data_IF_131781038137
#
_entry.id   IF_131781038137
#
_cell.length_a   1.000
_cell.length_b   1.000
_cell.length_c   1.000
_cell.angle_alpha   90.00
_cell.angle_beta   90.00
_cell.angle_gamma   90.00
#
_symmetry.space_group_name_H-M   'P 1'
#
loop_
_entity.id
_entity.type
_entity.pdbx_description
1 polymer ?
#
# COMPACT_ATOMS: atom_id res chain seq x y z
N UNK A 1 -6.94 14.40 -11.08
CA UNK A 1 -7.70 13.07 -11.04
C UNK A 1 -6.52 11.94 -10.23
N UNK A 2 -7.01 11.47 -9.45
CA UNK A 2 -6.51 10.41 -9.10
C UNK A 2 -6.85 9.33 -9.34
N UNK A 3 -5.97 8.35 -9.87
CA UNK A 3 -6.01 7.14 -10.89
C UNK A 3 -4.99 6.16 -10.62
N UNK A 4 -5.89 4.89 -10.33
CA UNK A 4 -4.84 3.36 -10.18
C UNK A 4 -4.42 2.94 -11.66
N UNK A 5 -3.39 2.17 -11.58
CA UNK A 5 -2.62 1.70 -13.21
C UNK A 5 -2.29 0.01 -12.08
N UNK A 6 -2.51 -0.37 -13.23
CA UNK A 6 -2.16 -2.08 -12.64
C UNK A 6 -1.20 -2.33 -14.38
N UNK A 7 -0.04 -2.78 -14.24
CA UNK A 7 0.47 -2.96 -15.50
C UNK A 7 1.13 -4.45 -15.12
N UNK A 8 1.01 -5.93 -16.23
CA UNK A 8 1.36 -6.29 -16.42
C UNK A 8 2.32 -6.64 -17.66
N UNK A 9 3.43 -8.25 -17.86
CA UNK A 9 3.78 -8.20 -18.88
C UNK A 9 3.13 -9.56 -19.09
N UNK A 10 2.38 -10.09 -18.46
CA UNK A 10 1.92 -11.27 -18.61
C UNK A 10 0.21 -11.32 -19.21
N UNK A 11 -0.13 -12.55 -19.80
CA UNK A 11 -1.52 -12.04 -20.80
C UNK A 11 -2.51 -11.82 -19.27
N UNK A 12 -2.91 -11.06 -19.28
CA UNK A 12 -4.71 -10.65 -18.64
C UNK A 12 -5.66 -11.93 -19.44
N UNK A 13 -6.40 -11.80 -18.43
CA UNK A 13 -7.97 -12.78 -18.68
C UNK A 13 -9.05 -11.99 -18.67
N UNK A 14 -9.78 -11.98 -19.69
CA UNK A 14 -10.78 -10.99 -18.80
C UNK A 14 -10.54 -9.46 -19.47
N UNK A 15 -11.53 -8.71 -18.67
CA UNK A 15 -11.59 -7.07 -18.96
C UNK A 15 -11.25 -6.29 -17.21
N UNK A 16 -10.39 -5.42 -17.20
CA UNK A 16 -9.96 -4.52 -16.14
C UNK A 16 -11.44 -4.28 -15.43
N UNK A 17 -11.56 -4.64 -14.28
CA UNK A 17 -12.55 -4.39 -13.07
C UNK A 17 -12.40 -2.92 -12.65
N UNK A 18 -13.06 -1.46 -12.30
CA UNK A 18 -13.56 -0.76 -12.00
C UNK A 18 -14.23 -0.70 -10.59
N UNK A 19 -14.15 -0.62 -9.48
CA UNK A 19 -15.41 -0.51 -8.52
C UNK A 19 -15.10 0.78 -8.00
N UNK A 20 -15.68 1.78 -8.07
CA UNK A 20 -15.68 2.58 -7.62
C UNK A 20 -16.11 2.77 -6.13
N UNK A 21 -15.43 3.38 -4.94
CA UNK A 21 -15.87 3.61 -3.38
C UNK A 21 -17.16 4.90 -3.20
N UNK A 22 -18.37 4.20 -3.04
CA UNK A 22 -18.90 5.49 -2.68
C UNK A 22 -18.91 5.97 -1.87
N UNK A 23 -18.35 5.49 -1.08
CA UNK A 23 -17.79 6.43 0.50
C UNK A 23 -16.71 7.88 0.16
N UNK A 24 -16.47 7.34 -1.00
CA UNK A 24 -15.39 8.19 -1.03
C UNK A 24 -15.42 9.80 -1.34
N UNK A 25 -14.67 10.78 -0.87
CA UNK A 25 -14.33 11.98 -1.28
C UNK A 25 -13.67 12.37 -1.76
N UNK A 26 -12.26 11.64 -2.57
CA UNK A 26 -11.53 11.77 -3.05
C UNK A 26 -11.39 10.88 -4.12
N UNK A 27 -12.51 10.20 -4.70
CA UNK A 27 -12.86 9.65 -5.92
C UNK A 27 -12.15 8.03 -6.31
N UNK A 28 -11.90 7.46 -5.30
CA UNK A 28 -10.73 6.56 -5.06
C UNK A 28 -11.85 5.10 -5.49
N UNK A 29 -11.36 4.04 -6.16
CA UNK A 29 -11.88 2.91 -6.54
C UNK A 29 -11.27 1.62 -6.33
N UNK A 30 -11.47 0.70 -6.66
CA UNK A 30 -10.47 -0.72 -6.77
C UNK A 30 -10.32 -0.74 -7.80
N UNK A 31 -9.37 -1.32 -8.65
CA UNK A 31 -9.17 -1.82 -9.91
C UNK A 31 -8.47 -3.32 -9.78
N UNK A 32 -8.71 -4.07 -9.99
CA UNK A 32 -8.35 -5.53 -10.59
C UNK A 32 -8.80 -6.40 -11.65
N UNK A 33 -7.81 -7.05 -12.03
CA UNK A 33 -7.96 -8.17 -13.19
C UNK A 33 -7.03 -9.61 -13.11
N UNK A 34 -7.95 -10.15 -13.82
CA UNK A 34 -6.90 -12.03 -13.42
C UNK A 34 -5.81 -11.62 -14.43
N UNK A 35 -4.90 -12.32 -14.21
CA UNK A 35 -3.88 -12.50 -15.05
C UNK A 35 -3.16 -14.11 -14.97
N UNK A 36 -3.32 -14.58 -16.38
CA UNK A 36 -2.46 -16.29 -16.10
C UNK A 36 -1.07 -16.06 -16.06
N UNK A 37 -0.79 -16.79 -14.96
CA UNK A 37 0.64 -16.86 -14.53
C UNK A 37 1.38 -18.44 -15.29
N UNK A 38 2.42 -18.64 -14.99
CA UNK A 38 3.22 -19.91 -15.21
C UNK A 38 1.82 -21.06 -14.45
N UNK A 39 2.36 -22.56 -15.35
CA UNK A 39 1.35 -23.64 -15.04
C UNK A 39 -0.40 -23.50 -14.67
N UNK A 40 -0.75 -22.80 -15.90
CA UNK A 40 -1.97 -22.03 -15.94
C UNK A 40 -2.56 -21.26 -14.90
N UNK A 41 -2.14 -21.37 -13.66
CA UNK A 41 -2.24 -20.37 -12.84
C UNK A 41 -3.06 -19.14 -12.85
N UNK A 42 -4.36 -19.04 -12.92
CA UNK A 42 -4.82 -17.76 -12.89
C UNK A 42 -5.03 -17.33 -11.44
N UNK A 43 -4.25 -16.17 -10.97
CA UNK A 43 -4.20 -15.24 -9.98
C UNK A 43 -4.82 -13.44 -10.20
N UNK A 44 -5.71 -13.35 -8.82
CA UNK A 44 -6.42 -11.32 -9.34
C UNK A 44 -5.28 -10.68 -8.84
N UNK A 45 -4.55 -9.58 -9.64
CA UNK A 45 -3.90 -8.59 -9.53
C UNK A 45 -5.13 -7.61 -9.18
N UNK A 46 -4.62 -6.73 -7.88
CA UNK A 46 -5.74 -5.76 -7.88
C UNK A 46 -5.14 -4.48 -6.99
N UNK A 47 -5.51 -3.32 -7.36
CA UNK A 47 -5.11 -2.32 -6.47
C UNK A 47 -5.66 -1.03 -5.68
N UNK A 48 -5.47 -0.42 -4.98
CA UNK A 48 -6.42 0.73 -4.18
C UNK A 48 -5.70 1.76 -3.90
N UNK A 49 -5.94 3.24 -4.17
CA UNK A 49 -5.36 4.13 -3.18
C UNK A 49 -6.47 4.71 -2.31
N UNK A 50 -6.91 3.65 -0.94
CA UNK A 50 -7.61 4.15 -0.44
C UNK A 50 -7.58 5.78 0.71
N UNK A 51 -8.82 6.14 0.74
CA UNK A 51 -9.01 7.59 1.14
C UNK A 51 -7.85 8.21 2.37
N UNK A 52 -7.31 9.29 1.40
CA UNK A 52 -6.12 9.20 2.04
C UNK A 52 -6.42 10.45 3.82
N UNK A 53 -5.41 10.04 4.80
CA UNK A 53 -6.10 10.53 5.73
C UNK A 53 -6.04 12.65 5.67
N UNK A 54 -6.68 13.12 6.59
CA UNK A 54 -7.02 14.32 6.16
C UNK A 54 -6.96 15.35 7.28
N UNK A 55 -7.05 15.81 7.65
CA UNK A 55 -6.73 16.81 9.30
C UNK A 55 -5.45 17.09 10.10
N UNK A 56 -5.34 18.25 10.53
CA UNK A 56 -3.77 18.72 11.37
C UNK A 56 -3.81 17.35 12.37
N UNK A 57 -2.77 16.60 12.20
CA UNK A 57 -2.62 15.82 13.56
C UNK A 57 -2.11 16.82 14.72
N UNK A 58 -2.04 18.23 14.28
CA UNK A 58 -1.25 19.03 15.09
C UNK A 58 -2.60 19.97 15.86
N UNK A 59 -3.71 19.50 15.76
CA UNK A 59 -4.84 20.72 16.52
C UNK A 59 -5.97 19.98 17.17
N UNK A 60 -5.71 18.59 17.17
CA UNK A 60 -6.52 17.95 18.14
C UNK A 60 -8.06 17.22 17.54
N UNK A 61 -8.19 17.76 16.22
CA UNK A 61 -9.05 17.34 15.19
C UNK A 61 -8.75 15.63 15.40
N UNK A 62 -9.90 14.68 15.28
CA UNK A 62 -9.41 13.84 15.02
C UNK A 62 -9.47 13.35 13.41
N UNK A 63 -8.56 12.56 12.62
CA UNK A 63 -8.63 12.17 11.32
C UNK A 63 -10.15 11.92 11.25
N UNK A 64 -10.58 12.47 9.46
CA UNK A 64 -11.83 12.62 9.41
C UNK A 64 -12.31 11.28 8.20
N UNK A 65 -11.41 10.85 7.36
CA UNK A 65 -11.32 9.11 6.87
C UNK A 65 -11.05 8.10 7.60
N UNK A 66 -10.91 7.88 8.24
CA UNK A 66 -10.66 6.50 8.86
C UNK A 66 -11.88 5.73 9.08
N UNK A 67 -13.65 6.37 8.83
CA UNK A 67 -14.47 5.07 8.68
C UNK A 67 -14.63 5.42 7.28
N UNK A 68 -14.21 5.70 6.67
CA UNK A 68 -14.01 5.84 5.19
C UNK A 68 -13.08 4.92 4.43
N UNK A 69 -11.79 4.99 4.82
CA UNK A 69 -10.91 3.21 4.77
C UNK A 69 -10.93 2.56 4.77
N UNK A 70 -11.71 2.54 6.53
CA UNK A 70 -12.17 0.91 6.85
C UNK A 70 -12.93 0.30 5.85
N UNK A 71 -13.88 0.70 5.86
CA UNK A 71 -15.04 0.27 5.15
C UNK A 71 -14.66 0.04 3.35
N UNK A 72 -13.95 1.00 2.63
CA UNK A 72 -13.34 0.86 1.15
C UNK A 72 -12.27 -0.74 1.82
N UNK A 73 -11.85 -1.04 2.49
CA UNK A 73 -10.73 -2.18 2.47
C UNK A 73 -11.81 -3.10 2.43
N UNK A 74 -12.96 -3.24 3.66
CA UNK A 74 -13.72 -3.68 4.08
C UNK A 74 -14.35 -4.72 2.58
N UNK A 75 -14.26 -3.51 2.03
CA UNK A 75 -15.48 -3.79 0.69
C UNK A 75 -14.28 -4.57 -0.31
N UNK A 76 -13.02 -3.98 -0.40
CA UNK A 76 -12.17 -4.59 -1.31
C UNK A 76 -12.26 -6.13 -0.76
N UNK A 77 -11.90 -6.25 0.50
CA UNK A 77 -11.53 -7.75 0.77
C UNK A 77 -13.18 -8.78 0.58
N UNK A 78 -14.07 -7.96 0.77
CA UNK A 78 -15.15 -8.84 0.09
C UNK A 78 -15.33 -8.81 -1.10
N UNK A 79 -15.21 -7.70 -1.58
CA UNK A 79 -15.33 -8.06 -3.32
C UNK A 79 -14.45 -9.03 -3.71
N UNK A 80 -13.05 -9.01 -3.47
CA UNK A 80 -12.29 -10.14 -3.85
C UNK A 80 -12.55 -11.78 -2.99
N UNK A 81 -13.34 -11.95 -2.19
CA UNK A 81 -13.85 -13.24 -1.39
C UNK A 81 -13.60 -14.46 -2.39
N UNK A 82 -14.01 -14.29 -3.14
CA UNK A 82 -14.38 -15.38 -3.94
C UNK A 82 -13.76 -15.75 -4.54
N UNK A 83 -12.32 -14.98 -5.07
CA UNK A 83 -11.67 -15.50 -5.90
C UNK A 83 -9.97 -16.49 -5.04
N UNK A 84 -9.32 -17.51 -5.73
CA UNK A 84 -8.80 -18.57 -4.90
C UNK A 84 -7.05 -17.82 -4.89
N UNK A 85 -6.92 -17.03 -5.77
CA UNK A 85 -5.75 -16.78 -5.63
C UNK A 85 -5.38 -14.93 -6.19
N UNK A 86 -4.71 -13.98 -5.02
CA UNK A 86 -5.18 -12.71 -5.15
C UNK A 86 -3.81 -12.01 -4.39
N UNK A 87 -3.65 -11.08 -5.13
CA UNK A 87 -2.22 -10.13 -4.82
C UNK A 87 -3.24 -8.63 -5.01
N UNK A 88 -3.42 -7.99 -3.61
CA UNK A 88 -3.84 -6.89 -3.51
C UNK A 88 -2.60 -5.91 -3.12
N UNK A 89 -2.58 -5.08 -3.73
CA UNK A 89 -1.62 -3.75 -3.31
C UNK A 89 -1.99 -2.63 -3.96
N UNK A 90 -1.47 -1.65 -2.76
CA UNK A 90 -1.89 -0.25 -3.01
C UNK A 90 -1.42 0.67 -1.98
N UNK A 91 -1.61 2.54 -2.08
CA UNK A 91 -0.93 3.16 -0.78
C UNK A 91 -2.70 2.57 0.09
N UNK A 92 -2.78 1.78 1.03
CA UNK A 92 -3.96 1.62 1.73
C UNK A 92 -3.94 3.06 2.91
N UNK A 93 -3.36 3.68 2.99
CA UNK A 93 -3.17 5.07 3.57
C UNK A 93 -3.65 4.83 5.14
N UNK A 94 -3.09 3.39 5.50
CA UNK A 94 -3.67 2.55 6.79
C UNK A 94 -2.51 3.16 7.70
N UNK A 95 -2.78 3.57 8.60
CA UNK A 95 -2.37 4.10 9.69
C UNK A 95 -2.23 3.39 11.38
N UNK A 96 -0.98 2.40 11.49
CA UNK A 96 -1.25 1.62 12.66
C UNK A 96 -1.74 2.34 13.95
N UNK A 97 -1.74 1.35 14.99
CA UNK A 97 -2.24 1.81 16.03
C UNK A 97 -0.93 2.38 17.17
N UNK A 98 -0.77 3.33 17.72
CA UNK A 98 0.80 3.69 18.28
C UNK A 98 0.23 3.56 19.87
N UNK A 99 1.12 3.47 20.87
CA UNK A 99 0.78 3.99 22.72
C UNK A 99 0.17 4.55 22.79
N UNK A 100 -0.71 5.50 22.05
CA UNK A 100 -1.17 7.00 22.64
C UNK A 100 -2.50 6.97 21.40
N UNK A 101 -2.47 6.24 20.54
CA UNK A 101 -3.58 6.74 19.41
C UNK A 101 -3.93 5.44 18.95
N UNK A 102 -5.24 4.50 18.37
CA UNK A 102 -5.95 3.86 17.64
C UNK A 102 -5.65 3.48 15.83
N UNK A 103 -5.81 5.38 15.51
CA UNK A 103 -5.47 5.43 14.27
C UNK A 103 -6.42 4.69 13.34
N UNK A 104 -6.28 3.83 11.97
CA UNK A 104 -7.38 3.18 11.36
C UNK A 104 -7.33 1.48 12.56
N UNK A 105 -6.40 1.49 13.76
CA UNK A 105 -6.42 0.15 14.09
C UNK A 105 -6.20 -0.95 13.62
N UNK A 106 -5.80 -2.12 14.14
CA UNK A 106 -4.85 -3.32 13.66
C UNK A 106 -5.74 -3.51 12.39
N UNK A 107 -5.18 -4.20 11.44
CA UNK A 107 -5.94 -3.89 9.75
C UNK A 107 -6.49 -5.91 10.03
N UNK A 108 -7.48 -6.17 10.29
CA UNK A 108 -8.91 -7.04 10.67
C UNK A 108 -8.79 -7.71 9.17
N UNK A 109 -7.84 -8.95 9.07
CA UNK A 109 -7.93 -9.88 7.53
C UNK A 109 -8.63 -11.18 7.94
N UNK A 110 -9.26 -11.57 7.64
CA UNK A 110 -9.60 -13.41 7.64
C UNK A 110 -9.05 -14.25 7.51
N UNK A 111 -8.86 -15.21 8.24
CA UNK A 111 -7.29 -16.13 7.65
C UNK A 111 -6.80 -16.72 6.40
N UNK A 112 -7.76 -16.22 5.68
CA UNK A 112 -7.53 -16.44 4.11
C UNK A 112 -6.26 -15.18 3.48
N UNK A 113 -6.11 -14.33 4.29
CA UNK A 113 -5.38 -13.23 3.77
C UNK A 113 -4.22 -13.04 4.72
N UNK A 114 -3.16 -12.57 4.19
CA UNK A 114 -1.81 -12.35 4.93
C UNK A 114 -1.61 -10.89 4.11
N UNK A 115 -0.79 -10.70 5.32
CA UNK A 115 0.04 -9.07 4.70
C UNK A 115 1.37 -9.74 5.26
N UNK A 116 2.23 -9.11 3.32
CA UNK A 116 3.37 -9.82 2.87
C UNK A 116 4.47 -9.19 3.90
N UNK A 117 4.48 -8.09 4.59
CA UNK A 117 5.41 -7.52 5.06
C UNK A 117 5.61 -8.42 6.77
N UNK A 118 3.87 -8.40 7.33
CA UNK A 118 4.12 -9.46 8.72
C UNK A 118 4.51 -10.90 8.41
N UNK A 119 4.07 -11.35 7.24
CA UNK A 119 4.33 -12.64 7.02
C UNK A 119 6.00 -12.61 6.89
N UNK A 120 6.60 -11.70 6.38
CA UNK A 120 8.29 -12.08 6.24
C UNK A 120 8.88 -11.29 7.63
N UNK A 121 8.28 -10.58 8.38
CA UNK A 121 8.77 -9.75 9.27
C UNK A 121 8.45 -10.26 10.54
N UNK A 122 7.41 -10.87 10.77
CA UNK A 122 6.55 -11.59 11.72
C UNK A 122 5.51 -10.24 12.05
N UNK A 123 5.05 -10.73 13.92
CA UNK A 123 4.23 -9.66 14.11
C UNK A 123 4.67 -8.33 14.99
N UNK A 124 5.88 -8.96 15.16
CA UNK A 124 7.02 -7.56 16.29
C UNK A 124 7.52 -6.89 15.32
N UNK A 125 6.95 -6.65 14.00
CA UNK A 125 7.83 -5.66 12.84
C UNK A 125 7.81 -4.76 13.06
N UNK A 126 6.56 -4.00 13.92
CA UNK A 126 6.78 -2.25 14.57
C UNK A 126 7.91 -2.14 15.66
N UNK A 127 8.26 -2.95 15.82
CA UNK A 127 9.68 -2.65 16.64
C UNK A 127 10.95 -3.03 16.19
N UNK A 128 11.00 -3.90 15.19
CA UNK A 128 11.99 -4.78 14.27
C UNK A 128 12.45 -4.14 12.96
N UNK A 129 11.35 -4.02 12.01
CA UNK A 129 11.66 -3.36 10.78
C UNK A 129 9.90 -3.30 10.78
N UNK A 130 9.96 -2.04 10.66
CA UNK A 130 8.34 -1.26 10.78
C UNK A 130 7.64 -1.01 9.61
N UNK A 131 8.74 -1.49 8.45
CA UNK A 131 8.44 -1.35 6.90
C UNK A 131 7.72 0.05 6.47
N UNK A 132 8.43 1.70 6.74
CA UNK A 132 7.69 2.75 6.52
C UNK A 132 8.25 3.09 4.85
N UNK A 133 6.76 3.30 4.11
CA UNK A 133 6.92 3.50 2.74
C UNK A 133 6.67 5.24 2.45
N UNK A 134 6.04 5.45 3.73
CA UNK A 134 5.89 7.06 4.01
C UNK A 134 7.05 7.17 4.70
N UNK A 135 8.06 7.91 4.54
CA UNK A 135 8.88 7.96 5.20
C UNK A 135 9.73 9.63 5.55
N UNK A 136 9.23 10.80 6.29
CA UNK A 136 10.00 11.84 6.38
C UNK A 136 11.35 12.39 6.91
N UNK A 137 11.71 11.23 7.64
CA UNK A 137 12.98 11.09 7.92
C UNK A 137 13.95 11.00 7.02
N UNK A 138 13.56 9.74 6.24
CA UNK A 138 14.36 9.02 5.12
C UNK A 138 14.56 9.94 4.06
N UNK A 139 13.33 10.22 3.56
CA UNK A 139 12.64 11.37 1.62
C UNK A 139 13.07 12.55 2.46
N UNK A 140 14.16 13.12 1.77
CA UNK A 140 14.20 14.15 2.04
C UNK A 140 13.49 15.88 1.21
N UNK A 141 12.37 14.55 0.44
CA UNK A 141 11.33 15.90 -0.16
C UNK A 141 10.62 15.87 0.54
N UNK A 142 10.16 15.35 1.80
CA UNK A 142 8.98 15.30 2.63
C UNK A 142 9.15 16.84 3.91
N UNK A 143 10.45 16.67 4.28
CA UNK A 143 10.63 17.63 5.34
C UNK A 143 9.89 17.96 6.87
N UNK A 144 9.34 16.85 7.18
CA UNK A 144 8.62 16.37 8.47
C UNK A 144 9.37 15.14 8.73
N UNK A 145 8.88 14.86 10.28
CA UNK A 145 9.35 13.12 10.61
C UNK A 145 8.71 12.25 11.00
N UNK A 146 7.23 12.66 10.13
CA UNK A 146 6.10 11.24 10.45
C UNK A 146 6.87 10.63 9.41
N UNK A 147 6.59 9.30 9.98
CA UNK A 147 6.57 8.15 9.25
C UNK A 147 5.44 6.82 9.48
N UNK A 148 5.35 6.34 8.78
CA UNK A 148 4.17 5.41 8.36
C UNK A 148 4.37 4.12 7.62
N UNK A 149 3.58 3.14 7.35
CA UNK A 149 2.99 2.28 6.37
C UNK A 149 2.30 2.05 5.93
N UNK A 150 2.08 2.67 4.92
CA UNK A 150 0.59 3.74 4.03
C UNK A 150 0.86 2.79 3.25
N UNK A 151 1.33 2.24 2.36
CA UNK A 151 1.73 1.34 1.22
C UNK A 151 1.76 -0.53 2.13
N UNK A 152 0.89 -1.33 1.32
CA UNK A 152 0.34 -2.72 1.52
C UNK A 152 0.47 -3.85 0.65
N UNK A 153 1.44 -5.06 0.65
CA UNK A 153 0.85 -5.87 -0.03
C UNK A 153 -0.04 -6.93 0.32
N UNK A 154 -1.02 -7.26 0.39
CA UNK A 154 -2.04 -8.63 0.75
C UNK A 154 -1.99 -9.50 -0.19
N UNK A 155 -2.01 -10.89 0.24
CA UNK A 155 -2.13 -11.60 -0.63
C UNK A 155 -3.34 -12.79 0.10
N UNK A 156 -4.30 -13.72 -1.01
CA UNK A 156 -4.72 -14.38 -0.39
C UNK A 156 -4.06 -16.08 -1.62
N UNK A 157 -3.81 -17.17 -0.90
CA UNK A 157 -3.76 -17.95 -1.98
C UNK A 157 -4.24 -19.65 -1.40
N UNK A 158 -4.96 -20.30 -2.32
CA UNK A 158 -5.59 -21.62 -1.73
C UNK A 158 -4.47 -22.28 -2.38
N UNK A 159 -4.38 -23.54 -1.34
CA UNK A 159 -3.72 -24.59 -1.24
C UNK A 159 -2.19 -24.25 -1.42
N UNK A 160 -1.51 -23.10 -0.63
CA UNK A 160 -0.33 -22.99 -0.61
C UNK A 160 0.63 -22.10 -2.09
N UNK A 161 -0.11 -22.24 -3.05
CA UNK A 161 0.70 -21.88 -4.76
C UNK A 161 0.89 -20.56 -4.74
N UNK A 162 0.62 -19.65 -3.87
CA UNK A 162 1.73 -18.75 -3.79
C UNK A 162 2.61 -18.69 -2.80
N UNK A 163 3.71 -18.43 -2.69
CA UNK A 163 4.55 -18.53 -1.42
C UNK A 163 5.61 -17.04 -1.24
N UNK A 164 5.09 -16.23 -0.83
CA UNK A 164 6.11 -14.97 -0.32
C UNK A 164 7.82 -15.76 0.31
N UNK A 165 8.63 -15.28 -0.82
CA UNK A 165 10.09 -15.54 -0.68
C UNK A 165 10.66 -13.96 -0.04
N UNK A 166 10.36 -12.79 -0.75
CA UNK A 166 11.17 -11.96 0.33
C UNK A 166 9.83 -10.47 0.04
N UNK A 167 10.05 -9.73 0.38
CA UNK A 167 9.54 -8.10 0.06
C UNK A 167 10.31 -7.54 0.52
N UNK A 168 11.01 -6.06 -0.28
CA UNK A 168 11.84 -4.98 0.36
C UNK A 168 11.18 -4.27 -0.36
N UNK A 169 11.64 -2.76 0.28
CA UNK A 169 11.70 -1.39 -0.14
C UNK A 169 12.75 -0.87 -1.01
N UNK A 170 11.77 -0.37 -2.16
CA UNK A 170 12.77 0.20 -3.52
C UNK A 170 12.34 1.60 -3.23
N UNK A 171 13.22 1.99 -4.58
CA UNK A 171 13.09 3.73 -4.71
C UNK A 171 13.69 4.90 -3.71
N UNK A 172 14.26 4.30 -2.62
CA UNK A 172 15.00 5.29 -1.68
C UNK A 172 16.20 5.94 -2.07
N UNK A 173 16.70 5.34 -3.45
CA UNK A 173 18.18 6.39 -4.17
C UNK A 173 17.45 7.32 -4.37
N UNK A 174 18.50 8.57 -4.71
CA UNK A 174 17.88 9.94 -5.60
C UNK A 174 18.05 9.46 -6.71
N UNK A 175 17.17 10.06 -7.78
CA UNK A 175 17.39 10.90 -8.85
C UNK A 175 18.77 10.92 -9.09
N UNK A 176 19.53 10.55 -10.16
CA UNK A 176 21.25 11.38 -10.63
C UNK A 176 20.96 12.09 -11.13
N UNK A 177 21.67 13.26 -10.39
CA UNK A 177 21.84 14.98 -11.24
C UNK A 177 20.40 15.57 -11.23
N UNK A 178 19.31 15.26 -10.32
CA UNK A 178 17.88 15.65 -10.41
C UNK A 178 17.56 16.21 -8.65
N UNK A 179 17.96 17.27 -8.64
CA UNK A 179 17.30 18.36 -7.19
C UNK A 179 16.06 19.23 -7.81
N UNK A 180 15.62 19.63 -6.24
CA UNK A 180 14.52 20.65 -6.17
C UNK A 180 14.63 21.41 -4.90
N UNK A 181 14.36 22.61 -5.36
CA UNK A 181 14.40 24.21 -4.04
C UNK A 181 12.84 23.79 -3.18
N UNK A 182 13.42 22.92 -1.89
CA UNK A 182 12.27 23.10 -1.09
C UNK A 182 12.07 24.45 -0.09
N UNK A 183 11.00 25.27 -0.12
CA UNK A 183 10.96 26.04 0.46
C UNK A 183 9.84 25.81 2.25
N UNK A 184 10.59 25.91 3.14
CA UNK A 184 10.34 25.72 4.16
C UNK A 184 9.04 26.69 5.19
N UNK A 185 8.12 26.54 6.04
CA UNK A 185 7.47 27.34 6.57
C UNK A 185 8.06 28.43 7.23
N UNK A 186 9.33 28.50 7.57
CA UNK A 186 10.19 30.00 7.79
C UNK A 186 10.49 30.36 6.88
N UNK A 187 10.31 30.31 5.57
CA UNK A 187 10.72 31.23 4.25
C UNK A 187 12.31 30.33 3.64
N UNK A 188 13.06 29.64 4.52
CA UNK A 188 14.24 29.12 4.37
C UNK A 188 14.27 28.11 3.15
N UNK A 189 15.09 28.26 2.13
CA UNK A 189 14.93 27.56 1.01
C UNK A 189 16.01 26.59 0.97
N UNK A 190 16.51 25.33 0.29
CA UNK A 190 17.50 24.43 0.50
C UNK A 190 17.23 22.92 -0.76
N UNK A 191 18.29 23.16 -1.57
CA UNK A 191 18.31 22.41 -2.75
C UNK A 191 18.28 20.68 -2.37
N UNK A 192 17.07 19.90 -2.24
CA UNK A 192 17.22 18.23 -1.54
C UNK A 192 17.34 17.61 -3.33
N UNK A 193 18.12 16.28 -2.68
CA UNK A 193 17.58 15.11 -3.98
C UNK A 193 16.24 14.91 -4.13
N UNK A 194 16.22 14.98 -5.35
CA UNK A 194 14.79 13.68 -5.81
C UNK A 194 14.72 12.60 -5.69
N UNK A 195 13.92 12.38 -4.75
CA UNK A 195 13.46 10.21 -5.08
C UNK A 195 12.61 10.19 -6.09
N UNK A 196 12.16 8.98 -6.57
CA UNK A 196 11.15 8.90 -7.42
C UNK A 196 9.80 8.84 -7.30
N UNK A 197 9.30 9.16 -5.58
CA UNK A 197 8.75 9.71 -5.13
C UNK A 197 8.36 9.50 -3.74
N UNK A 198 7.43 10.96 -3.45
CA UNK A 198 7.26 11.07 -1.62
C UNK A 198 6.73 9.89 -1.18
N UNK A 199 6.71 8.69 -1.82
CA UNK A 199 6.64 7.42 -1.21
C UNK A 199 7.62 6.72 -1.61
N UNK A 200 8.21 5.85 -0.66
CA UNK A 200 9.44 4.59 -1.07
C UNK A 200 7.93 3.28 -2.15
N UNK A 201 8.44 2.56 -2.92
CA UNK A 201 7.89 1.31 -3.36
C UNK A 201 8.21 -0.39 -2.18
N UNK A 202 7.05 -1.02 -2.83
CA UNK A 202 7.03 -2.21 -1.72
C UNK A 202 7.24 -3.06 -3.46
N UNK A 203 8.55 -3.95 -3.38
CA UNK A 203 8.29 -5.13 -4.09
C UNK A 203 8.57 -6.57 -3.50
N UNK A 204 7.76 -7.32 -4.31
CA UNK A 204 7.30 -8.29 -3.20
C UNK A 204 8.03 -9.64 -4.68
N UNK A 205 8.54 -10.50 -4.20
CA UNK A 205 8.79 -12.35 -4.52
C UNK A 205 7.70 -13.23 -4.44
N UNK A 206 7.75 -13.91 -5.27
CA UNK A 206 6.93 -14.58 -4.80
C UNK A 206 7.24 -16.33 -5.57
N UNK A 207 7.28 -17.47 -4.96
CA UNK A 207 7.42 -18.85 -5.65
C UNK A 207 5.79 -19.10 -5.96
N UNK A 208 5.92 -19.40 -7.40
CA UNK A 208 4.75 -20.13 -7.81
C UNK A 208 4.92 -21.46 -7.73
N UNK A 209 4.29 -22.18 -6.96
CA UNK A 209 4.40 -24.13 -6.71
C UNK A 209 3.29 -24.95 -7.74
N UNK A 210 4.20 -25.59 -7.89
CA UNK A 210 3.42 -26.73 -8.76
C UNK A 210 2.56 -27.38 -7.43
N UNK A 211 1.77 -27.84 -8.45
CA UNK A 211 0.51 -29.08 -8.04
C UNK A 211 1.40 -30.56 -8.43
#
# INVERSE_FOLDING_TARGET
AYFCTLLTRHEVQGILQVVPFENSGMGRELVYFDVKLANNLVVTFATSHLESPVGPTIDGKKEIYTKQRRRQLELSLETLSNRRHVMFGGDMNWVDPTAKEENDGWMKLSPSWKDCWIEAHGQNYLQTNPGYTYDGVNNPMLGHRYRSRLDRILFKSEGSRLQLKTIDIIGTQPIPRLTYTKTYASGFQKQVPVLPSDHFGLFAVFKVAMI
#
